data_IF_300429031899
#
_entry.id   IF_300429031899
#
_cell.length_a   1.000
_cell.length_b   1.000
_cell.length_c   1.000
_cell.angle_alpha   90.00
_cell.angle_beta   90.00
_cell.angle_gamma   90.00
#
_symmetry.space_group_name_H-M   'P 1'
#
loop_
_entity.id
_entity.type
_entity.pdbx_description
1 polymer ?
#
# COMPACT_ATOMS: atom_id res chain seq x y z
N UNK A 1 25.62 -16.91 12.78
CA UNK A 1 24.58 -16.44 12.35
C UNK A 1 23.91 -16.59 11.43
N UNK A 2 23.44 -17.25 10.90
CA UNK A 2 22.55 -17.03 9.06
C UNK A 2 21.37 -16.69 9.02
N UNK A 3 21.08 -15.23 9.01
CA UNK A 3 19.91 -14.69 8.99
C UNK A 3 19.43 -15.25 7.55
N UNK A 4 18.53 -16.23 6.96
CA UNK A 4 18.16 -17.18 6.29
C UNK A 4 16.94 -15.62 5.56
N UNK A 5 17.25 -15.55 4.33
CA UNK A 5 16.67 -14.14 3.64
C UNK A 5 15.27 -15.06 3.25
N UNK A 6 14.33 -14.87 4.52
CA UNK A 6 12.84 -15.53 4.00
C UNK A 6 12.12 -14.67 3.16
N UNK A 7 11.93 -15.24 1.90
CA UNK A 7 10.97 -14.67 0.99
C UNK A 7 9.96 -14.78 1.13
N UNK A 8 8.96 -13.71 1.31
CA UNK A 8 7.32 -13.53 1.80
C UNK A 8 6.57 -13.82 0.76
N UNK A 9 5.85 -14.62 0.77
CA UNK A 9 4.49 -14.70 -0.25
C UNK A 9 3.52 -13.64 0.10
N UNK A 10 2.64 -13.53 -0.72
CA UNK A 10 1.83 -12.46 -0.92
C UNK A 10 0.88 -12.31 0.65
N UNK A 11 0.45 -13.32 0.77
CA UNK A 11 -0.35 -13.81 2.35
C UNK A 11 0.64 -13.47 3.15
N UNK A 12 1.46 -13.90 3.65
CA UNK A 12 2.48 -12.92 4.65
C UNK A 12 2.48 -11.56 5.09
N UNK A 13 2.39 -10.71 4.06
CA UNK A 13 1.77 -9.13 3.99
C UNK A 13 0.24 -9.12 4.54
N UNK A 14 -0.65 -9.96 4.44
CA UNK A 14 -1.79 -9.22 4.70
C UNK A 14 -1.15 -9.59 6.23
N UNK A 15 -1.18 -10.81 6.67
CA UNK A 15 -0.98 -11.18 7.88
C UNK A 15 -0.11 -10.23 8.80
N UNK A 16 1.23 -9.57 8.30
CA UNK A 16 2.03 -8.51 8.42
C UNK A 16 1.09 -7.38 8.94
N UNK A 17 0.07 -7.05 7.65
CA UNK A 17 -0.55 -6.07 7.95
C UNK A 17 -1.91 -6.11 9.28
N UNK A 18 -2.62 -7.12 9.09
CA UNK A 18 -3.04 -7.20 10.43
C UNK A 18 -2.75 -7.51 11.97
N UNK A 19 -1.38 -7.97 11.77
CA UNK A 19 -0.47 -8.07 13.28
C UNK A 19 -0.50 -6.51 13.32
N UNK A 20 0.49 -5.75 12.97
CA UNK A 20 0.73 -4.26 12.49
C UNK A 20 -0.07 -3.45 12.93
N UNK A 21 -1.42 -3.40 12.77
CA UNK A 21 -2.40 -2.42 12.63
C UNK A 21 -2.96 -2.70 14.12
N UNK A 22 -2.70 -3.98 15.07
CA UNK A 22 -2.78 -4.11 16.22
C UNK A 22 -2.04 -3.13 17.27
N UNK A 23 -0.39 -2.74 16.81
CA UNK A 23 0.23 -1.99 17.25
C UNK A 23 -0.56 -0.28 17.15
N UNK A 24 0.46 0.57 18.08
CA UNK A 24 0.45 2.21 18.16
C UNK A 24 -0.15 2.28 16.46
N UNK A 25 -1.03 2.60 16.16
CA UNK A 25 -1.40 3.04 14.48
C UNK A 25 -0.48 4.36 13.89
N UNK A 26 0.28 4.95 14.44
CA UNK A 26 1.40 6.26 14.45
C UNK A 26 2.47 5.22 13.94
N UNK A 27 3.19 3.91 14.27
CA UNK A 27 3.93 2.78 13.95
C UNK A 27 3.59 1.75 12.95
N UNK A 28 2.66 2.21 12.62
CA UNK A 28 2.14 0.36 11.21
C UNK A 28 2.90 1.62 9.93
N UNK A 29 3.72 0.35 10.01
CA UNK A 29 4.81 0.73 8.46
C UNK A 29 5.27 -0.92 8.07
N UNK A 30 4.79 -1.43 7.07
CA UNK A 30 4.92 -2.21 6.18
C UNK A 30 5.22 -2.33 4.85
N UNK A 31 6.96 -2.85 4.89
CA UNK A 31 7.49 -2.99 3.97
C UNK A 31 7.61 -4.07 2.64
N UNK A 32 7.12 -3.34 1.27
CA UNK A 32 7.07 -3.80 0.12
C UNK A 32 7.96 -3.93 -0.67
N UNK A 33 8.51 -4.80 -0.39
CA UNK A 33 10.45 -5.06 -1.42
C UNK A 33 10.37 -6.04 -2.28
N UNK A 34 10.37 -5.90 -3.54
CA UNK A 34 10.77 -6.90 -4.53
C UNK A 34 11.75 -8.12 -4.48
N UNK A 35 12.80 -7.46 -3.53
CA UNK A 35 13.96 -8.27 -3.07
C UNK A 35 13.08 -9.85 -2.07
N UNK A 36 11.65 -9.39 -1.60
CA UNK A 36 11.48 -10.01 -0.35
C UNK A 36 9.80 -10.68 -0.50
N UNK A 37 9.43 -10.14 -1.83
CA UNK A 37 8.21 -10.44 -2.29
C UNK A 37 8.42 -11.19 -3.79
N UNK A 38 7.92 -12.22 -4.30
CA UNK A 38 7.91 -12.37 -5.59
C UNK A 38 6.67 -11.94 -6.87
N UNK A 39 7.12 -11.47 -8.27
CA UNK A 39 6.11 -11.32 -8.56
C UNK A 39 5.02 -10.28 -8.31
N UNK A 40 5.08 -9.25 -7.75
CA UNK A 40 4.53 -8.03 -7.46
C UNK A 40 4.10 -7.54 -8.62
N UNK A 41 2.45 -7.53 -8.41
CA UNK A 41 1.79 -6.77 -9.73
C UNK A 41 0.90 -5.81 -8.79
N UNK A 42 -0.18 -4.35 -9.47
CA UNK A 42 -0.62 -3.59 -9.48
C UNK A 42 -1.90 -4.37 -8.52
N UNK A 43 -2.32 -5.26 -8.69
CA UNK A 43 -3.27 -5.87 -7.94
C UNK A 43 -3.34 -6.08 -6.57
N UNK A 44 -2.21 -6.88 -6.16
CA UNK A 44 -1.37 -6.85 -4.93
C UNK A 44 -1.53 -5.26 -4.20
N UNK A 45 -0.75 -4.49 -5.00
CA UNK A 45 -0.49 -3.01 -4.31
C UNK A 45 -1.61 -2.61 -3.64
N UNK A 46 -2.92 -2.27 -4.20
CA UNK A 46 -4.36 -2.19 -4.58
C UNK A 46 -4.69 -3.21 -3.12
N UNK A 47 -4.76 -4.20 -3.06
CA UNK A 47 -5.20 -5.07 -1.93
C UNK A 47 -4.37 -4.93 -0.94
N UNK A 48 -2.87 -4.63 -0.56
CA UNK A 48 -2.30 -4.37 0.59
C UNK A 48 -2.52 -2.76 0.97
N UNK A 49 -2.50 -2.04 0.12
CA UNK A 49 -3.22 -0.45 0.56
C UNK A 49 -5.07 -0.45 1.34
N UNK A 50 -5.68 -1.28 0.52
CA UNK A 50 -6.58 -1.38 1.11
C UNK A 50 -7.20 -2.18 2.29
N UNK A 51 -6.26 -2.98 2.32
CA UNK A 51 -6.35 -3.89 3.78
C UNK A 51 -5.91 -3.19 5.21
N UNK A 52 -4.35 -2.13 4.84
CA UNK A 52 -4.01 -1.28 5.51
C UNK A 52 -5.21 -0.22 6.23
N UNK A 53 -6.10 0.24 5.24
CA UNK A 53 -6.60 1.23 4.96
C UNK A 53 -7.82 0.75 6.17
N UNK A 54 -8.38 -0.14 5.94
CA UNK A 54 -9.43 -0.77 6.56
C UNK A 54 -8.72 -1.06 7.85
N UNK A 55 -7.95 -1.64 8.26
CA UNK A 55 -7.13 -2.08 9.35
C UNK A 55 -7.13 -0.69 10.89
N UNK A 56 -6.92 0.09 10.07
CA UNK A 56 -6.50 1.69 10.57
C UNK A 56 -7.87 2.33 11.24
N UNK A 57 -7.69 2.78 12.42
CA UNK A 57 -8.72 3.46 12.90
C UNK A 57 -9.37 4.72 12.38
N UNK A 58 -10.20 5.27 12.42
CA UNK A 58 -11.34 6.27 11.24
C UNK A 58 -10.29 7.39 11.67
N UNK A 59 -9.57 8.20 12.11
CA UNK A 59 -8.26 9.00 12.17
C UNK A 59 -7.65 8.82 10.59
N UNK A 60 -7.13 7.73 11.17
CA UNK A 60 -6.04 7.62 9.86
C UNK A 60 -6.26 6.69 8.04
N UNK A 61 -5.49 6.89 7.66
CA UNK A 61 -5.76 6.43 6.32
C UNK A 61 -4.26 5.91 5.51
N UNK A 62 -4.07 5.20 4.72
CA UNK A 62 -3.05 4.23 3.77
C UNK A 62 -2.40 5.19 3.05
N UNK A 63 -0.88 5.66 3.51
CA UNK A 63 -0.57 6.17 2.76
C UNK A 63 1.06 5.74 2.12
N UNK A 64 1.34 6.28 1.03
CA UNK A 64 2.93 5.61 0.50
C UNK A 64 4.08 5.94 1.23
N UNK A 65 4.92 5.73 1.40
CA UNK A 65 6.46 6.34 1.77
C UNK A 65 7.66 5.38 0.81
N UNK A 66 7.86 6.58 -0.45
CA UNK A 66 8.42 5.76 -1.48
C UNK A 66 10.28 7.09 -1.37
N UNK A 67 11.20 5.93 -1.60
CA UNK A 67 12.76 6.42 -1.70
C UNK A 67 12.51 7.02 -3.41
N UNK A 68 13.25 8.43 -3.48
CA UNK A 68 13.35 8.53 -5.23
C UNK A 68 14.56 9.83 -5.04
N UNK A 69 15.62 9.84 -5.65
CA UNK A 69 16.58 10.22 -5.53
C UNK A 69 17.59 10.83 -3.91
N UNK A 70 17.59 9.62 -3.21
CA UNK A 70 18.19 9.37 -2.17
C UNK A 70 17.10 9.84 -1.32
N UNK A 71 15.82 10.74 -0.95
CA UNK A 71 15.39 11.24 -0.63
C UNK A 71 14.16 10.07 -0.51
N UNK A 72 13.06 10.38 1.12
CA UNK A 72 11.98 9.43 1.34
C UNK A 72 10.72 10.55 0.90
N UNK A 73 10.48 9.97 0.57
CA UNK A 73 8.82 11.12 0.29
C UNK A 73 7.61 9.99 0.81
N UNK A 74 6.70 10.92 1.19
CA UNK A 74 5.61 10.02 2.09
C UNK A 74 4.39 11.08 1.26
N UNK A 75 3.37 10.34 1.09
CA UNK A 75 2.39 11.04 0.29
C UNK A 75 1.05 9.99 0.35
N UNK A 76 0.10 10.87 0.32
CA UNK A 76 -1.37 10.07 0.47
C UNK A 76 -1.70 9.88 -1.24
N UNK A 77 -2.23 8.86 -1.17
CA UNK A 77 -2.72 8.11 -2.84
C UNK A 77 -3.89 8.41 -3.54
N UNK A 78 -4.14 8.75 -4.64
CA UNK A 78 -5.07 9.34 -5.46
C UNK A 78 -5.24 8.58 -6.41
N UNK A 79 -4.14 7.91 -7.04
CA UNK A 79 -4.39 6.64 -7.98
C UNK A 79 -3.16 6.14 -8.45
N UNK A 80 -3.36 4.32 -8.65
CA UNK A 80 -2.25 3.72 -9.17
C UNK A 80 -2.81 2.97 -10.70
N UNK A 81 -1.80 3.64 -11.46
CA UNK A 81 -2.00 2.37 -12.69
C UNK A 81 -0.89 1.27 -12.49
N UNK A 82 -1.43 1.12 -13.91
CA UNK A 82 -0.56 -0.51 -14.09
C UNK A 82 -0.06 -0.02 -16.21
N UNK A 83 1.12 0.13 -15.94
CA UNK A 83 2.25 0.22 -18.00
C UNK A 83 2.95 -0.85 -18.26
N UNK A 84 2.94 -1.49 -19.41
CA UNK A 84 3.18 -2.33 -20.17
C UNK A 84 4.10 -3.96 -18.61
N UNK A 85 3.22 -4.46 -18.25
CA UNK A 85 3.53 -5.69 -17.50
C UNK A 85 4.42 -5.97 -16.28
N UNK A 86 5.12 -4.39 -16.25
CA UNK A 86 5.71 -4.21 -15.15
C UNK A 86 6.59 -2.45 -14.56
N UNK A 87 6.20 -1.76 -14.81
CA UNK A 87 5.15 -0.47 -14.18
C UNK A 87 3.99 -0.54 -13.56
N UNK A 88 4.82 0.31 -12.24
CA UNK A 88 3.87 0.60 -11.34
C UNK A 88 3.73 2.04 -11.39
N UNK A 89 2.50 2.74 -11.88
CA UNK A 89 2.37 4.17 -11.65
C UNK A 89 1.90 4.78 -10.72
N UNK A 90 2.45 5.53 -9.59
CA UNK A 90 2.01 5.78 -8.60
C UNK A 90 1.53 7.73 -8.79
N UNK A 91 0.47 8.09 -8.34
CA UNK A 91 -0.12 9.48 -8.23
C UNK A 91 -0.59 9.73 -7.10
N UNK A 92 0.12 10.86 -6.40
CA UNK A 92 -0.82 11.00 -4.95
C UNK A 92 -0.66 12.69 -4.68
N UNK A 93 -0.17 12.95 -3.06
CA UNK A 93 0.07 14.67 -2.57
C UNK A 93 0.62 14.48 -1.62
N UNK A 94 1.50 15.40 -1.13
CA UNK A 94 2.80 15.30 -0.07
C UNK A 94 1.53 16.05 0.66
N UNK A 95 2.13 16.38 2.00
CA UNK A 95 1.03 16.74 3.06
C UNK A 95 0.84 18.36 3.34
N UNK A 96 2.02 19.09 2.21
CA UNK A 96 1.89 20.05 1.52
C UNK A 96 0.43 20.47 0.69
N UNK A 97 -0.12 19.11 0.25
CA UNK A 97 -0.86 19.45 -0.82
C UNK A 97 -0.68 19.17 -2.57
N UNK A 98 1.15 19.35 -2.45
CA UNK A 98 1.41 19.54 -3.82
C UNK A 98 1.79 17.94 -4.30
N UNK A 99 1.20 17.82 -6.05
CA UNK A 99 1.06 16.71 -6.57
C UNK A 99 2.18 16.06 -6.64
N UNK A 100 2.58 14.65 -6.46
CA UNK A 100 3.70 13.77 -6.65
C UNK A 100 3.55 12.71 -7.94
N UNK A 101 3.96 12.29 -8.72
CA UNK A 101 3.97 11.29 -9.49
C UNK A 101 5.09 10.14 -9.33
N UNK A 102 5.15 9.33 -9.15
CA UNK A 102 6.49 8.38 -9.24
C UNK A 102 6.21 6.93 -10.33
N UNK A 103 7.01 6.22 -11.32
CA UNK A 103 7.14 4.99 -12.07
C UNK A 103 8.29 4.09 -11.01
N UNK A 104 7.81 3.09 -10.57
CA UNK A 104 8.47 2.51 -10.10
C UNK A 104 8.08 1.22 -10.93
N UNK A 105 9.84 -0.03 -11.35
CA UNK A 105 9.27 -1.27 -11.55
C UNK A 105 9.29 -2.22 -10.56
N UNK A 106 7.83 -2.96 -10.92
CA UNK A 106 7.87 -4.40 -10.30
C UNK A 106 8.78 -4.83 -9.47
N UNK A 107 9.24 -5.03 -10.37
CA UNK A 107 10.81 -6.40 -10.23
C UNK A 107 11.84 -5.29 -8.84
N UNK A 108 11.76 -4.01 -8.73
CA UNK A 108 13.03 -3.17 -8.37
C UNK A 108 11.75 -2.43 -7.13
N UNK A 109 10.48 -2.75 -6.85
CA UNK A 109 9.45 -2.13 -6.19
C UNK A 109 10.48 -1.79 -4.67
N UNK A 110 10.55 -0.89 -4.50
CA UNK A 110 10.92 -0.78 -2.89
C UNK A 110 9.94 0.48 -1.87
N UNK A 111 8.75 -0.26 -1.39
CA UNK A 111 8.09 1.18 -0.77
C UNK A 111 7.57 1.09 0.69
N UNK A 112 7.09 1.84 1.04
CA UNK A 112 6.59 1.34 2.64
C UNK A 112 4.68 2.02 2.89
N UNK A 113 4.10 0.93 2.92
CA UNK A 113 2.78 1.44 3.19
C UNK A 113 2.39 2.01 4.69
N UNK A 114 2.32 3.29 5.28
CA UNK A 114 2.11 3.65 6.32
C UNK A 114 0.82 4.28 6.91
N UNK A 115 0.87 4.12 7.82
CA UNK A 115 -0.17 5.20 8.70
C UNK A 115 -0.37 6.59 8.78
N UNK A 116 -0.90 7.25 7.77
CA UNK A 116 -1.33 8.92 7.49
C UNK A 116 -2.79 9.63 8.75
N UNK A 117 -2.33 10.28 8.88
CA UNK A 117 -3.69 11.01 9.28
C UNK A 117 -4.26 11.41 8.40
N UNK A 118 -6.10 11.42 8.10
CA UNK A 118 -6.79 11.77 7.12
C UNK A 118 -7.19 12.69 7.20
N UNK A 119 -7.34 13.43 6.32
CA UNK A 119 -7.33 14.92 5.66
C UNK A 119 -8.40 15.14 6.13
N UNK A 120 -9.73 14.32 5.87
CA UNK A 120 -11.02 14.69 6.30
C UNK A 120 -11.33 13.68 7.17
N UNK A 121 -11.65 13.88 8.45
CA UNK A 121 -12.28 13.14 9.30
C UNK A 121 -13.87 13.53 9.46
N UNK A 122 -14.59 12.86 10.67
CA UNK A 122 -16.28 13.07 10.15
C UNK A 122 -17.06 12.09 9.32
N UNK A 123 -16.25 11.53 7.95
CA UNK A 123 -16.91 10.82 7.05
C UNK A 123 -16.08 8.93 6.80
N UNK A 124 -16.94 8.25 6.95
CA UNK A 124 -16.98 6.86 6.50
C UNK A 124 -16.23 6.51 5.75
N UNK A 125 -15.03 5.84 5.91
CA UNK A 125 -13.82 5.57 4.88
C UNK A 125 -14.37 4.83 3.83
N UNK A 126 -13.74 5.32 2.87
CA UNK A 126 -13.99 4.52 1.09
C UNK A 126 -12.74 3.78 0.95
N UNK A 127 -12.79 2.53 0.32
CA UNK A 127 -11.65 1.51 0.00
C UNK A 127 -11.10 2.61 -1.67
N UNK A 128 -9.84 2.97 -1.54
CA UNK A 128 -9.29 3.36 -2.34
C UNK A 128 -9.28 2.36 -3.58
N UNK A 129 -10.07 3.28 -4.73
CA UNK A 129 -10.24 2.50 -5.99
C UNK A 129 -11.23 2.21 -6.76
N UNK A 130 -12.25 2.16 -5.53
CA UNK A 130 -14.08 1.30 -5.27
C UNK A 130 -14.85 2.53 -4.86
N UNK A 131 -15.88 2.33 -5.11
CA UNK A 131 -17.29 2.93 -4.50
C UNK A 131 -17.33 2.00 -2.96
N UNK A 132 -17.51 1.01 -2.73
CA UNK A 132 -17.45 0.79 -1.44
C UNK A 132 -16.91 -1.09 -1.18
N UNK A 133 -16.99 -1.12 0.35
CA UNK A 133 -16.01 -2.06 0.74
C UNK A 133 -17.40 -3.35 0.17
N UNK A 134 -18.59 -3.19 -0.15
CA UNK A 134 -18.96 -4.85 -0.50
C UNK A 134 -18.05 -4.80 -2.28
N UNK A 135 -17.74 -3.75 -3.08
CA UNK A 135 -17.62 -4.21 -4.27
C UNK A 135 -16.14 -4.52 -4.22
N UNK A 136 -15.50 -4.20 -3.05
CA UNK A 136 -13.99 -4.23 -3.00
C UNK A 136 -13.48 -5.43 -2.69
N UNK A 137 -14.67 -6.60 -1.71
CA UNK A 137 -14.70 -7.60 -1.65
C UNK A 137 -14.70 -8.57 -2.46
N UNK A 138 -15.71 -8.24 -2.98
CA UNK A 138 -16.30 -8.93 -4.68
C UNK A 138 -14.72 -8.90 -5.34
N UNK A 139 -14.46 -7.63 -5.97
CA UNK A 139 -13.08 -7.60 -6.72
C UNK A 139 -11.68 -8.80 -6.50
N UNK A 140 -12.08 -8.30 -5.11
CA UNK A 140 -10.76 -9.19 -4.02
C UNK A 140 -10.79 -9.97 -4.40
N UNK A 141 -12.13 -11.28 -4.18
CA UNK A 141 -12.21 -12.56 -4.20
C UNK A 141 -12.03 -13.27 -5.96
N UNK A 142 -12.28 -12.18 -6.41
CA UNK A 142 -12.09 -12.81 -8.26
C UNK A 142 -10.51 -12.75 -8.73
N UNK A 143 -10.17 -11.70 -7.45
CA UNK A 143 -8.46 -11.51 -8.22
C UNK A 143 -7.66 -12.20 -7.22
N UNK A 144 -7.79 -12.72 -6.18
CA UNK A 144 -7.47 -13.97 -5.60
C UNK A 144 -7.37 -15.54 -5.95
N UNK A 145 -8.78 -15.74 -6.94
CA UNK A 145 -8.54 -16.89 -7.55
C UNK A 145 -8.53 -17.28 -8.98
N UNK A 146 -7.56 -16.30 -9.58
CA UNK A 146 -6.29 -16.72 -10.16
C UNK A 146 -5.41 -16.52 -10.21
#
# INVERSE_FOLDING_TARGET
>A
MDATCRIFEKEDIINTIRLKSQEAVSNCQILISAKLIKNINNTDVVVWINDLHKSLDDDYEAGIQIEHQGKQVTFYIDHIAYKNNAMIYFKGHVDSGKQVHFVKSSSELNIQLIALKRRITGQQKTPFGFTDWAEYKEKKSKALLN
#
